data_IF_130795245068
#
_entry.id   IF_130795245068
#
_cell.length_a   1.000
_cell.length_b   1.000
_cell.length_c   1.000
_cell.angle_alpha   90.00
_cell.angle_beta   90.00
_cell.angle_gamma   90.00
#
_symmetry.space_group_name_H-M   'P 1'
#
loop_
_entity.id
_entity.type
_entity.pdbx_description
1 polymer ?
#
# COMPACT_ATOMS: atom_id res chain seq x y z
N UNK A 1 -62.58 -8.52 18.66
CA UNK A 1 -62.94 -6.91 17.83
C UNK A 1 -60.86 -6.92 18.26
N UNK A 2 -60.60 -6.88 17.15
CA UNK A 2 -60.12 -5.87 16.04
C UNK A 2 -58.57 -4.68 16.72
N UNK A 3 -57.45 -4.77 16.67
CA UNK A 3 -56.81 -4.80 15.03
C UNK A 3 -55.66 -4.53 15.04
N UNK A 4 -54.90 -5.12 13.67
CA UNK A 4 -53.37 -5.50 13.65
C UNK A 4 -53.17 -4.30 12.97
N UNK A 5 -52.52 -3.21 12.95
CA UNK A 5 -52.13 -2.45 11.82
C UNK A 5 -50.65 -2.86 11.58
N UNK A 6 -50.64 -3.41 9.94
CA UNK A 6 -49.85 -3.66 8.97
C UNK A 6 -49.37 -2.51 8.54
N UNK A 7 -47.76 -2.23 8.93
CA UNK A 7 -47.29 -0.74 8.45
C UNK A 7 -46.72 -1.73 6.98
N UNK A 8 -46.60 -1.29 5.60
CA UNK A 8 -46.29 -1.41 4.43
C UNK A 8 -45.12 -1.34 4.23
N UNK A 9 -43.84 -1.58 4.47
CA UNK A 9 -42.58 -1.27 4.21
C UNK A 9 -42.29 -1.30 2.48
N UNK A 10 -42.47 -0.32 1.81
CA UNK A 10 -42.04 0.19 0.70
C UNK A 10 -40.82 -0.54 0.13
N UNK A 11 -40.10 -1.39 -0.53
CA UNK A 11 -38.90 -1.46 -0.75
C UNK A 11 -38.74 -0.75 -2.12
N UNK A 12 -38.00 0.42 -2.31
CA UNK A 12 -37.45 0.74 -3.16
C UNK A 12 -35.72 0.54 -3.67
N UNK A 13 -36.55 -0.57 -4.78
CA UNK A 13 -35.27 -1.37 -5.27
C UNK A 13 -34.21 0.06 -6.33
N UNK A 14 -33.48 -0.08 -5.37
CA UNK A 14 -32.28 1.38 -5.93
C UNK A 14 -31.35 0.36 -6.86
N UNK A 15 -31.85 0.41 -8.04
CA UNK A 15 -30.80 -0.09 -9.34
C UNK A 15 -29.66 0.66 -9.06
N UNK A 16 -28.30 0.49 -8.35
CA UNK A 16 -26.86 0.17 -8.13
C UNK A 16 -26.38 -0.02 -9.64
N UNK A 17 -26.72 0.72 -10.64
CA UNK A 17 -26.00 0.68 -11.95
C UNK A 17 -24.40 0.58 -11.00
N UNK A 18 -23.61 -0.41 -11.23
CA UNK A 18 -22.61 -0.63 -11.29
C UNK A 18 -21.83 -0.10 -12.23
N UNK A 19 -21.49 1.03 -12.33
CA UNK A 19 -20.21 1.99 -12.79
C UNK A 19 -18.92 1.31 -13.22
N UNK A 20 -18.74 0.02 -13.91
CA UNK A 20 -17.69 -0.27 -14.36
C UNK A 20 -16.90 1.25 -14.47
N UNK A 21 -15.96 1.70 -13.94
CA UNK A 21 -15.22 3.22 -14.19
C UNK A 21 -13.96 2.45 -14.86
N UNK A 22 -13.79 2.99 -16.05
CA UNK A 22 -12.90 2.73 -17.39
C UNK A 22 -11.42 3.08 -16.94
N UNK A 23 -11.24 2.47 -15.53
CA UNK A 23 -9.74 2.15 -14.89
C UNK A 23 -9.23 1.00 -15.69
N UNK A 24 -8.20 0.86 -15.66
CA UNK A 24 -7.50 -0.12 -16.33
C UNK A 24 -7.07 -1.38 -15.32
N UNK A 25 -6.49 -2.76 -15.66
CA UNK A 25 -6.16 -3.31 -14.93
C UNK A 25 -5.74 -3.27 -13.57
N UNK A 26 -5.20 -2.30 -12.84
CA UNK A 26 -4.56 -1.56 -11.90
C UNK A 26 -4.06 -0.29 -11.27
N UNK A 27 -4.98 0.10 -10.43
CA UNK A 27 -4.46 1.41 -9.61
C UNK A 27 -3.69 2.39 -9.84
N UNK A 28 -3.58 3.74 -10.08
CA UNK A 28 -2.49 4.49 -10.06
C UNK A 28 -1.74 4.26 -9.10
N UNK A 29 -1.94 3.70 -7.87
CA UNK A 29 -1.06 3.49 -6.88
C UNK A 29 -0.07 2.28 -7.36
N UNK A 30 -0.92 1.26 -7.62
CA UNK A 30 -0.01 -0.07 -7.95
C UNK A 30 0.79 0.26 -9.01
N UNK A 31 0.39 1.21 -10.54
CA UNK A 31 1.27 1.11 -11.29
C UNK A 31 2.05 1.79 -10.66
N UNK A 32 2.67 2.86 -9.28
CA UNK A 32 4.10 3.13 -8.68
C UNK A 32 4.52 2.36 -8.29
N UNK A 33 4.27 1.31 -7.83
CA UNK A 33 4.67 0.68 -6.29
C UNK A 33 6.48 0.44 -7.21
N UNK A 34 7.15 1.20 -6.48
CA UNK A 34 9.05 0.47 -6.75
C UNK A 34 9.07 -1.11 -6.10
N UNK A 35 8.85 -1.44 -5.32
CA UNK A 35 8.74 -2.89 -4.77
C UNK A 35 7.57 -3.73 -4.74
N UNK A 36 7.74 -4.97 -4.62
CA UNK A 36 6.75 -5.59 -4.77
C UNK A 36 6.11 -5.69 -3.17
N UNK A 37 6.36 -5.19 -1.92
CA UNK A 37 5.85 -4.68 -0.63
C UNK A 37 5.17 -3.16 -0.15
N UNK A 38 5.40 -2.90 -1.73
CA UNK A 38 4.13 -1.68 -1.79
C UNK A 38 3.06 -2.30 -2.24
N UNK A 39 2.94 -3.31 -2.47
CA UNK A 39 1.46 -3.61 -3.24
C UNK A 39 0.85 -4.16 -1.97
N UNK A 40 0.94 -4.69 -0.36
CA UNK A 40 0.30 -5.43 0.05
C UNK A 40 -0.41 -4.64 0.80
N UNK A 41 -1.45 -5.10 2.08
CA UNK A 41 -1.97 -3.79 2.53
C UNK A 41 -1.08 -2.65 3.91
N UNK A 42 -1.35 -1.71 3.69
CA UNK A 42 -1.34 -0.95 4.08
C UNK A 42 -1.19 -0.81 6.05
N UNK A 43 -1.38 -1.76 6.29
CA UNK A 43 -2.53 -1.98 8.06
C UNK A 43 -2.55 -3.27 8.14
N UNK A 44 -2.14 -3.39 9.50
CA UNK A 44 -2.40 -4.84 10.42
C UNK A 44 -3.60 -5.18 11.43
N UNK A 45 -3.94 -5.94 11.64
CA UNK A 45 -4.36 -6.10 12.89
C UNK A 45 -3.31 -6.29 13.67
N UNK A 46 -3.24 -5.69 14.98
CA UNK A 46 -2.50 -5.28 16.32
C UNK A 46 -3.36 -6.01 18.03
N UNK A 47 -4.82 -6.31 17.53
CA UNK A 47 -5.13 -6.13 18.97
C UNK A 47 -5.04 -7.31 19.57
N UNK A 48 -4.36 -8.16 19.08
CA UNK A 48 -3.81 -9.52 20.09
C UNK A 48 -2.83 -8.72 20.62
N UNK A 49 -1.86 -8.02 20.30
CA UNK A 49 -0.35 -7.59 20.80
C UNK A 49 -0.33 -6.84 21.68
N UNK A 50 0.49 -6.99 22.63
CA UNK A 50 0.50 -6.58 23.97
C UNK A 50 0.45 -4.53 24.01
N UNK A 51 -0.22 -4.30 25.11
CA UNK A 51 -0.67 -3.11 24.58
C UNK A 51 0.53 -1.78 24.51
N UNK A 52 2.09 -1.70 25.01
CA UNK A 52 3.31 -1.15 24.73
C UNK A 52 2.82 -1.02 23.46
N UNK A 53 3.16 -2.72 22.46
CA UNK A 53 3.14 -2.31 20.70
C UNK A 53 1.97 -2.29 20.12
N UNK A 54 0.56 -2.23 20.78
CA UNK A 54 -0.51 -1.59 20.09
C UNK A 54 -0.10 0.24 20.12
N UNK A 55 0.32 0.91 21.41
CA UNK A 55 0.43 2.09 20.70
C UNK A 55 1.91 2.46 20.58
N UNK A 56 2.73 1.46 20.16
CA UNK A 56 3.92 1.68 19.45
C UNK A 56 3.58 1.52 17.76
N UNK A 57 2.28 0.75 17.64
CA UNK A 57 1.85 0.99 16.17
C UNK A 57 0.63 1.92 15.83
N UNK A 58 0.54 3.14 16.83
CA UNK A 58 0.01 4.08 16.50
C UNK A 58 1.05 4.84 15.79
N UNK A 59 1.78 4.80 16.76
CA UNK A 59 2.85 6.51 16.26
C UNK A 59 3.96 5.66 15.17
N UNK A 60 3.95 4.01 14.90
CA UNK A 60 4.58 4.19 13.23
C UNK A 60 3.55 3.92 12.43
N UNK A 61 2.26 4.11 12.62
CA UNK A 61 1.09 4.60 11.40
C UNK A 61 1.50 6.07 10.97
N UNK A 62 1.29 6.77 12.16
CA UNK A 62 1.44 8.58 12.20
C UNK A 62 2.80 8.54 11.53
N UNK A 63 4.10 8.37 12.09
CA UNK A 63 5.41 8.89 11.48
C UNK A 63 5.72 8.16 10.52
N UNK A 64 5.02 6.68 9.88
CA UNK A 64 5.95 6.36 8.46
C UNK A 64 4.79 6.68 7.14
N UNK A 65 3.63 7.55 7.53
CA UNK A 65 2.44 7.70 6.76
C UNK A 65 2.79 8.78 6.17
N UNK A 66 3.83 9.71 6.42
CA UNK A 66 4.30 11.32 5.88
C UNK A 66 4.89 11.12 4.49
N UNK A 67 4.84 9.99 4.35
CA UNK A 67 5.56 10.20 2.86
C UNK A 67 5.18 9.15 2.14
N UNK A 68 4.92 8.36 2.72
CA UNK A 68 4.71 6.67 1.29
C UNK A 68 3.75 5.96 2.25
N UNK A 69 2.97 5.35 1.29
CA UNK A 69 2.08 4.33 2.26
C UNK A 69 2.84 3.27 3.22
N UNK A 70 1.91 2.78 4.65
CA UNK A 70 2.81 2.07 5.33
C UNK A 70 2.91 0.30 4.79
N UNK A 71 2.25 0.16 3.59
CA UNK A 71 2.53 -1.17 3.12
C UNK A 71 3.64 -1.58 3.12
N UNK A 72 4.71 -0.35 2.23
CA UNK A 72 6.49 -0.10 2.10
C UNK A 72 7.07 -0.77 3.49
N UNK A 73 6.59 -0.57 4.60
CA UNK A 73 7.62 -0.84 6.01
C UNK A 73 6.34 -2.12 6.26
N UNK A 74 4.87 -2.16 6.35
CA UNK A 74 4.86 -3.76 6.87
C UNK A 74 5.05 -5.13 6.16
N UNK A 75 4.87 -4.72 4.60
CA UNK A 75 5.77 -6.11 4.10
C UNK A 75 6.63 -6.28 3.65
N UNK A 76 7.56 -5.40 4.11
CA UNK A 76 9.29 -5.55 3.69
C UNK A 76 9.71 -6.44 4.36
N UNK A 77 10.75 -7.11 3.75
CA UNK A 77 11.25 -8.71 4.20
C UNK A 77 12.05 -8.80 5.61
N UNK A 78 12.52 -7.06 5.89
CA UNK A 78 13.55 -7.05 7.04
C UNK A 78 12.98 -7.80 8.29
N UNK A 79 13.33 -8.32 8.89
CA UNK A 79 13.35 -9.40 9.93
C UNK A 79 14.10 -8.67 11.37
N UNK A 80 15.83 -8.57 11.02
CA UNK A 80 16.44 -7.92 12.20
C UNK A 80 16.29 -6.44 12.43
N UNK A 81 16.29 -6.37 14.01
CA UNK A 81 16.47 -4.98 14.44
C UNK A 81 17.46 -3.77 13.87
N UNK A 82 18.82 -4.46 13.80
CA UNK A 82 20.00 -3.44 13.30
C UNK A 82 19.81 -3.28 11.82
N UNK A 83 18.84 -3.71 11.00
CA UNK A 83 18.15 -3.84 9.38
C UNK A 83 17.14 -2.58 9.45
N UNK A 84 16.53 -3.03 10.50
CA UNK A 84 15.51 -1.85 10.99
C UNK A 84 15.91 -0.57 11.65
N UNK A 85 17.00 -0.57 12.09
CA UNK A 85 17.56 0.96 12.52
C UNK A 85 18.03 1.75 11.07
N UNK A 86 18.72 0.64 10.39
CA UNK A 86 19.16 1.48 9.07
C UNK A 86 18.03 2.07 8.53
N UNK A 87 17.02 1.23 8.15
CA UNK A 87 15.90 1.57 7.77
C UNK A 87 15.37 2.64 7.85
N UNK A 88 15.21 2.60 9.04
CA UNK A 88 14.76 4.22 10.02
C UNK A 88 15.28 5.23 9.36
N UNK A 89 17.13 4.76 9.78
CA UNK A 89 17.39 5.90 9.99
C UNK A 89 17.76 6.99 8.39
N UNK A 90 17.53 5.95 7.12
CA UNK A 90 17.18 6.13 5.86
C UNK A 90 16.33 7.01 5.84
N UNK A 91 14.70 6.95 6.78
CA UNK A 91 13.63 7.70 6.58
C UNK A 91 13.73 9.22 6.81
N UNK A 92 14.77 8.97 8.55
CA UNK A 92 15.07 10.75 8.91
C UNK A 92 15.84 11.30 8.07
N UNK A 93 16.79 10.63 7.41
CA UNK A 93 17.72 11.86 6.68
C UNK A 93 16.75 12.26 5.89
N UNK A 94 15.09 11.38 5.17
CA UNK A 94 14.42 11.40 4.12
C UNK A 94 13.73 12.94 4.09
N UNK A 95 13.56 12.85 5.81
CA UNK A 95 12.10 13.87 6.63
C UNK A 95 13.12 15.52 6.59
N UNK A 96 14.20 15.18 6.52
CA UNK A 96 15.47 16.12 6.73
C UNK A 96 15.15 17.18 5.34
N UNK A 97 14.95 16.83 3.84
CA UNK A 97 14.73 17.42 2.71
C UNK A 97 13.26 17.31 2.18
N UNK A 98 12.14 17.07 3.17
CA UNK A 98 10.40 17.07 2.91
C UNK A 98 10.30 17.96 3.92
N UNK A 99 9.81 19.01 3.77
CA UNK A 99 9.14 20.21 4.50
C UNK A 99 7.78 19.72 5.28
N UNK A 100 7.67 19.59 6.74
CA UNK A 100 6.46 18.94 7.04
C UNK A 100 7.01 17.73 7.70
N UNK A 101 7.26 16.74 7.96
CA UNK A 101 7.64 15.74 7.79
C UNK A 101 9.20 15.64 9.30
N UNK A 102 8.97 14.67 10.12
CA UNK A 102 9.40 14.23 10.96
C UNK A 102 9.78 12.86 11.65
N UNK A 103 10.81 12.43 12.24
CA UNK A 103 10.87 11.62 12.96
C UNK A 103 11.65 11.95 14.49
N UNK A 104 10.93 11.93 15.47
CA UNK A 104 11.76 12.44 16.76
C UNK A 104 12.97 10.99 17.44
N UNK A 105 13.84 11.01 18.25
CA UNK A 105 14.35 10.32 18.42
C UNK A 105 13.50 9.21 19.65
N UNK A 106 12.31 9.65 20.19
CA UNK A 106 11.27 8.96 21.26
C UNK A 106 10.33 8.24 20.02
N UNK A 107 10.06 8.73 19.08
CA UNK A 107 9.30 7.97 18.45
C UNK A 107 10.00 7.17 17.28
N UNK A 108 11.09 7.24 16.76
CA UNK A 108 11.99 6.49 16.41
C UNK A 108 12.01 5.09 16.89
N UNK A 109 12.49 5.43 18.31
CA UNK A 109 12.30 4.21 18.95
C UNK A 109 11.58 3.01 19.24
N UNK A 110 10.03 3.58 19.29
CA UNK A 110 8.84 3.23 19.09
C UNK A 110 8.54 2.49 18.15
N UNK A 111 8.73 3.16 16.92
CA UNK A 111 8.59 2.42 16.22
C UNK A 111 9.97 1.20 15.15
N UNK A 112 10.89 1.32 15.49
CA UNK A 112 11.98 0.49 16.03
C UNK A 112 11.00 -1.05 16.82
N UNK A 113 11.05 -0.76 17.91
CA UNK A 113 10.41 -1.46 18.45
C UNK A 113 8.86 -2.43 18.30
N UNK A 114 8.06 -1.63 17.54
CA UNK A 114 7.22 -2.45 17.15
C UNK A 114 7.22 -2.90 15.77
N UNK A 115 8.51 -2.53 14.98
CA UNK A 115 8.77 -3.12 13.49
C UNK A 115 9.74 -4.43 13.82
N UNK A 116 10.73 -4.34 15.16
CA UNK A 116 10.79 -5.71 15.97
C UNK A 116 9.97 -7.02 16.31
N UNK A 117 9.27 -6.26 16.80
CA UNK A 117 7.99 -7.33 17.54
C UNK A 117 7.04 -8.08 16.60
N UNK A 118 6.73 -6.92 15.43
CA UNK A 118 5.82 -7.43 14.19
C UNK A 118 6.84 -8.65 13.31
N UNK A 119 7.99 -8.56 13.14
CA UNK A 119 8.60 -8.74 12.19
C UNK A 119 8.81 -10.49 13.35
N UNK A 120 9.00 -10.79 14.86
CA UNK A 120 8.64 -11.80 14.95
C UNK A 120 7.24 -12.38 14.86
N UNK A 121 6.43 -11.64 15.46
CA UNK A 121 5.29 -12.67 15.03
C UNK A 121 5.00 -12.67 13.66
N UNK A 122 4.84 -12.11 12.78
CA UNK A 122 4.43 -12.31 11.46
C UNK A 122 5.18 -13.31 10.77
N UNK A 123 6.86 -12.49 10.94
CA UNK A 123 7.81 -13.26 9.87
C UNK A 123 8.40 -14.17 10.19
N UNK A 124 8.72 -14.84 11.47
CA UNK A 124 9.12 -15.50 12.23
C UNK A 124 8.13 -16.27 13.01
N UNK A 125 7.57 -16.59 13.63
CA UNK A 125 6.33 -17.18 14.33
C UNK A 125 5.55 -17.79 13.30
N UNK A 126 4.82 -16.73 12.58
CA UNK A 126 4.12 -17.12 11.31
C UNK A 126 4.63 -17.28 9.84
N UNK A 127 5.92 -18.14 9.85
CA UNK A 127 6.82 -17.36 8.70
C UNK A 127 5.76 -18.00 7.31
N UNK A 128 5.50 -18.94 7.49
CA UNK A 128 5.07 -19.52 6.15
C UNK A 128 3.94 -18.76 5.40
N UNK A 129 2.68 -18.09 6.67
CA UNK A 129 1.63 -17.54 6.18
C UNK A 129 2.44 -16.33 5.20
N UNK A 130 3.55 -15.71 5.90
CA UNK A 130 4.57 -14.20 5.53
C UNK A 130 4.81 -14.78 4.57
N UNK A 131 5.23 -15.96 3.65
CA UNK A 131 6.05 -15.94 2.99
C UNK A 131 5.06 -16.56 1.62
N UNK A 132 4.03 -16.82 2.20
CA UNK A 132 2.78 -17.22 1.00
C UNK A 132 2.33 -15.80 0.36
N UNK A 133 2.10 -15.08 1.48
CA UNK A 133 1.40 -13.54 0.73
C UNK A 133 2.82 -13.05 0.45
N UNK A 134 4.25 -13.03 0.46
CA UNK A 134 5.78 -12.39 -0.71
C UNK A 134 5.45 -12.84 -1.47
N UNK A 135 4.88 -14.55 -2.15
CA UNK A 135 4.48 -14.83 -3.09
C UNK A 135 3.65 -14.30 -4.02
N UNK A 136 2.70 -14.31 -3.50
CA UNK A 136 1.38 -13.54 -4.13
C UNK A 136 1.81 -11.88 -4.86
N UNK A 137 2.57 -11.14 -3.79
CA UNK A 137 2.67 -9.81 -4.15
C UNK A 137 3.95 -9.82 -4.91
N UNK A 138 5.03 -10.89 -5.26
CA UNK A 138 5.98 -10.71 -6.21
C UNK A 138 5.44 -11.09 -7.29
N UNK A 139 3.93 -12.49 -7.81
CA UNK A 139 3.33 -12.06 -8.68
C UNK A 139 2.49 -10.88 -9.24
N UNK A 140 2.13 -10.60 -8.41
CA UNK A 140 1.29 -9.01 -8.66
C UNK A 140 2.51 -7.98 -9.51
N UNK A 141 3.69 -7.63 -8.49
CA UNK A 141 4.87 -7.16 -9.07
C UNK A 141 4.95 -7.17 -10.53
N UNK A 142 5.53 -8.76 -10.83
CA UNK A 142 5.63 -8.81 -12.42
C UNK A 142 4.40 -8.46 -13.18
N UNK A 143 3.19 -8.69 -13.11
CA UNK A 143 2.04 -8.66 -13.78
C UNK A 143 1.70 -7.20 -13.81
N UNK A 144 2.14 -6.18 -12.98
CA UNK A 144 2.15 -4.68 -12.85
C UNK A 144 3.17 -4.25 -13.81
N UNK A 145 4.28 -4.62 -13.25
CA UNK A 145 5.64 -4.27 -14.93
C UNK A 145 5.34 -4.79 -15.99
N UNK A 146 4.67 -5.78 -16.54
CA UNK A 146 3.88 -5.94 -17.78
C UNK A 146 3.22 -4.87 -17.88
N UNK A 147 2.12 -4.78 -17.51
CA UNK A 147 1.18 -3.30 -17.63
C UNK A 147 2.27 -1.70 -17.82
N UNK A 148 3.08 -1.65 -16.91
CA UNK A 148 3.86 -0.52 -17.12
C UNK A 148 4.48 -0.52 -18.58
N UNK A 149 5.52 -1.55 -19.03
CA UNK A 149 5.99 -1.61 -20.07
C UNK A 149 5.00 -1.85 -21.19
N UNK A 150 3.99 -2.38 -21.45
CA UNK A 150 2.71 -2.55 -22.35
C UNK A 150 2.29 -0.83 -22.46
N UNK A 151 2.34 -0.14 -21.25
CA UNK A 151 1.58 1.25 -21.18
C UNK A 151 2.63 2.40 -21.69
N UNK A 152 4.24 2.05 -21.81
CA UNK A 152 5.00 2.76 -22.30
C UNK A 152 4.96 2.47 -23.94
N UNK A 153 5.05 1.03 -24.40
CA UNK A 153 5.44 1.17 -25.54
C UNK A 153 4.36 1.72 -26.39
N UNK A 154 2.76 1.70 -26.06
CA UNK A 154 1.83 2.80 -26.38
C UNK A 154 1.65 4.37 -26.34
N UNK A 155 2.56 4.83 -25.11
CA UNK A 155 2.71 6.20 -25.42
C UNK A 155 3.67 6.21 -26.42
N UNK A 156 5.15 5.41 -26.32
CA UNK A 156 5.75 5.86 -27.51
C UNK A 156 5.34 5.23 -28.65
N UNK A 157 5.08 4.42 -28.89
CA UNK A 157 4.00 4.41 -30.44
C UNK A 157 3.68 5.91 -31.04
N UNK A 158 2.64 6.33 -29.82
CA UNK A 158 1.77 7.55 -30.02
C UNK A 158 2.58 8.33 -30.42
N UNK A 159 3.60 9.28 -29.69
CA UNK A 159 4.30 9.91 -29.68
C UNK A 159 5.47 10.19 -31.22
N UNK A 160 5.68 8.48 -31.49
CA UNK A 160 6.41 8.39 -32.93
C UNK A 160 4.69 8.78 -33.89
N UNK A 161 3.76 8.77 -34.03
CA UNK A 161 2.57 8.84 -34.38
C UNK A 161 2.42 10.51 -34.68
N UNK A 162 2.86 11.07 -32.94
CA UNK A 162 2.55 12.83 -33.97
C UNK A 162 3.30 13.04 -33.99
N UNK A 163 5.16 13.13 -34.09
CA UNK A 163 6.29 13.30 -34.71
C UNK A 163 6.24 13.34 -35.83
N UNK A 164 5.30 12.68 -36.17
CA UNK A 164 5.29 11.75 -38.34
C UNK A 164 5.18 12.82 -38.91
N UNK A 165 6.31 13.96 -39.43
CA UNK A 165 5.89 15.24 -40.26
C UNK A 165 4.51 14.90 -41.73
N UNK A 166 3.64 15.76 -41.46
CA UNK A 166 2.71 15.72 -42.44
C UNK A 166 3.75 16.25 -43.97
N UNK A 167 4.01 15.12 -44.67
CA UNK A 167 4.57 15.17 -46.02
C UNK A 167 3.42 15.45 -47.17
N UNK A 168 2.13 16.30 -46.35
CA UNK A 168 1.13 16.45 -47.60
C UNK A 168 1.68 17.39 -48.78
N UNK A 169 2.04 17.31 -49.99
CA UNK A 169 2.23 17.50 -51.67
C UNK A 169 1.03 17.13 -52.67
N UNK A 170 0.24 17.62 -52.54
CA UNK A 170 0.01 17.85 -54.50
C UNK A 170 0.86 19.61 -54.25
#
# INVERSE_FOLDING_TARGET
>A
MSCVAKTAIAISLGLFLSSAWAGGKFTPEQLKAQFYYDLGPSEIDVSGYPKDQQENYKVFKRTCSQCHTLARPVNNPLIQRADWDLYVSRMHVRTKVRPGTSISRKDARRVLNFLTYDSKMRKIDHKADFEAKTKELLKLFEEVKKERLRMQIEQDKKKIKESAPYTGTP
#
